data_IF_922875348011
#
_entry.id   IF_922875348011
#
_cell.length_a   1.000
_cell.length_b   1.000
_cell.length_c   1.000
_cell.angle_alpha   90.00
_cell.angle_beta   90.00
_cell.angle_gamma   90.00
#
_symmetry.space_group_name_H-M   'P 1'
#
loop_
_entity.id
_entity.type
_entity.pdbx_description
1 polymer ?
#
# COMPACT_ATOMS: atom_id res chain seq x y z
N UNK A 1 -20.54 8.59 5.06
CA UNK A 1 -19.34 8.07 4.81
C UNK A 1 -19.32 7.31 3.31
N UNK A 2 -18.39 7.74 2.81
CA UNK A 2 -17.79 7.52 1.62
C UNK A 2 -17.39 6.38 1.23
N UNK A 3 -17.47 5.40 0.56
CA UNK A 3 -16.42 4.45 0.31
C UNK A 3 -15.94 4.27 -1.29
N UNK A 4 -14.57 4.54 -1.59
CA UNK A 4 -14.36 3.87 -3.22
C UNK A 4 -13.46 3.20 -2.82
N UNK A 5 -13.49 2.32 -4.34
CA UNK A 5 -12.57 1.05 -4.97
C UNK A 5 -12.40 1.94 -6.01
N UNK A 6 -11.41 1.62 -6.34
CA UNK A 6 -10.61 1.96 -7.80
C UNK A 6 -9.43 0.43 -7.73
N UNK A 7 -9.17 -0.20 -8.97
CA UNK A 7 -7.94 -0.71 -9.24
C UNK A 7 -7.00 0.45 -9.44
N UNK A 8 -5.79 -0.02 -8.65
CA UNK A 8 -4.29 0.27 -8.97
C UNK A 8 -4.21 0.39 -10.37
N UNK A 9 -3.85 1.53 -11.20
CA UNK A 9 -3.04 1.55 -12.13
C UNK A 9 -0.84 1.15 -11.96
N UNK A 10 -0.79 0.82 -12.92
CA UNK A 10 0.62 0.28 -13.31
C UNK A 10 1.01 1.40 -13.69
N UNK A 11 2.39 1.15 -13.92
CA UNK A 11 3.65 1.98 -14.23
C UNK A 11 3.22 2.49 -15.84
N UNK A 12 2.72 0.99 -16.76
CA UNK A 12 2.44 1.42 -17.82
C UNK A 12 0.67 1.78 -18.17
N UNK A 13 0.06 2.62 -17.20
CA UNK A 13 -1.13 3.28 -16.80
C UNK A 13 -2.01 2.12 -17.24
N UNK A 14 -1.94 0.89 -17.27
CA UNK A 14 -3.10 0.13 -17.20
C UNK A 14 -3.23 0.10 -15.96
N UNK A 15 -4.60 -1.15 -15.45
CA UNK A 15 -5.37 -1.27 -13.98
C UNK A 15 -5.07 -2.28 -13.94
N UNK A 16 -4.44 -2.38 -13.06
CA UNK A 16 -3.76 -3.82 -12.25
C UNK A 16 -5.31 -4.53 -12.11
N UNK A 17 -5.41 -5.93 -12.35
CA UNK A 17 -6.54 -6.56 -12.24
C UNK A 17 -6.16 -7.23 -10.62
N UNK A 18 -7.01 -7.28 -9.52
CA UNK A 18 -7.25 -7.73 -8.50
C UNK A 18 -6.62 -7.29 -7.50
N UNK A 19 -6.08 -6.32 -8.15
CA UNK A 19 -5.19 -4.51 -7.38
C UNK A 19 -6.23 -3.37 -7.03
N UNK A 20 -6.34 -3.12 -5.82
CA UNK A 20 -7.27 -1.84 -5.74
C UNK A 20 -6.70 -0.88 -4.76
N UNK A 21 -6.86 0.25 -4.97
CA UNK A 21 -7.25 1.63 -3.98
C UNK A 21 -8.53 1.84 -3.46
N UNK A 22 -8.48 1.68 -2.02
CA UNK A 22 -9.53 1.95 -1.23
C UNK A 22 -9.30 2.94 -0.35
N UNK A 23 -10.64 3.75 -0.44
CA UNK A 23 -10.61 5.07 0.21
C UNK A 23 -11.93 4.97 1.43
N UNK A 24 -11.61 4.61 2.18
CA UNK A 24 -12.63 4.73 3.76
C UNK A 24 -12.38 5.52 4.52
N UNK A 25 -13.05 6.51 4.97
CA UNK A 25 -13.03 7.45 6.28
C UNK A 25 -12.09 8.04 6.55
N UNK A 26 -11.37 8.70 4.81
CA UNK A 26 -10.18 9.40 5.34
C UNK A 26 -9.19 8.77 5.30
N UNK A 27 -8.91 7.56 5.68
CA UNK A 27 -7.63 6.12 5.06
C UNK A 27 -7.68 6.09 3.70
N UNK A 28 -6.66 5.40 3.35
CA UNK A 28 -6.15 5.23 1.60
C UNK A 28 -5.80 3.71 1.79
N UNK A 29 -6.31 2.25 1.56
CA UNK A 29 -4.89 1.67 1.47
C UNK A 29 -5.45 1.15 0.36
N UNK A 30 -4.45 0.22 0.22
CA UNK A 30 -4.15 -1.18 -0.76
C UNK A 30 -4.43 -2.44 -0.43
N UNK A 31 -5.07 -2.77 -1.70
CA UNK A 31 -5.84 -4.63 -1.34
C UNK A 31 -5.41 -4.92 -2.50
N UNK A 32 -4.80 -6.51 -2.24
CA UNK A 32 -4.23 -7.32 -3.38
C UNK A 32 -5.31 -8.62 -3.17
N UNK A 33 -6.25 -9.14 -4.48
CA UNK A 33 -7.01 -9.59 -3.67
C UNK A 33 -7.85 -9.56 -2.95
N UNK A 34 -8.06 -10.42 -1.69
CA UNK A 34 -8.86 -10.50 -0.12
C UNK A 34 -8.23 -9.56 1.16
N UNK A 35 -6.83 -9.60 0.49
CA UNK A 35 -5.77 -8.60 1.94
C UNK A 35 -5.51 -7.53 1.58
N UNK A 36 -5.31 -6.80 2.60
CA UNK A 36 -5.01 -5.41 2.61
C UNK A 36 -4.06 -5.53 3.37
N UNK A 37 -2.85 -5.01 2.23
CA UNK A 37 -1.50 -5.05 2.29
C UNK A 37 -0.91 -4.01 3.07
N UNK A 38 -2.01 -2.97 2.80
CA UNK A 38 -0.97 -1.57 3.44
C UNK A 38 -2.15 -0.55 3.54
N UNK A 39 -1.86 0.33 4.91
CA UNK A 39 -2.59 1.35 4.97
C UNK A 39 -2.23 2.69 4.88
N UNK A 40 -2.71 4.14 5.02
CA UNK A 40 -2.05 5.64 4.77
C UNK A 40 -3.38 5.78 5.58
N UNK A 41 -3.42 6.20 7.18
CA UNK A 41 -4.31 6.99 7.35
C UNK A 41 -4.55 8.38 7.68
N UNK A 42 -5.40 8.72 8.02
CA UNK A 42 -5.92 10.61 7.79
C UNK A 42 -4.76 11.57 8.21
N UNK A 43 -4.21 11.29 8.97
CA UNK A 43 -2.98 11.69 9.42
C UNK A 43 -1.73 11.68 8.91
N UNK A 44 -1.90 10.35 8.00
CA UNK A 44 -0.46 10.36 6.69
C UNK A 44 0.51 8.95 7.18
N UNK A 45 -0.15 8.59 8.59
CA UNK A 45 1.15 6.94 8.82
C UNK A 45 0.65 6.45 8.32
N UNK A 46 1.65 5.56 8.04
CA UNK A 46 1.41 4.54 7.06
C UNK A 46 1.91 2.76 7.89
N UNK A 47 0.90 2.02 7.55
CA UNK A 47 1.05 0.55 7.86
C UNK A 47 0.77 -0.41 7.19
N UNK A 48 1.90 -1.53 7.07
CA UNK A 48 1.74 -2.51 6.45
C UNK A 48 1.40 -3.87 6.93
N UNK A 49 0.78 -4.74 6.43
CA UNK A 49 0.34 -6.23 6.66
C UNK A 49 2.02 -6.84 7.24
N UNK A 50 2.12 -7.56 7.88
CA UNK A 50 3.31 -8.54 8.24
C UNK A 50 3.87 -9.46 6.97
N UNK A 51 3.00 -9.42 6.16
CA UNK A 51 3.14 -10.44 4.88
C UNK A 51 3.03 -9.56 3.52
N UNK A 52 3.58 -8.34 3.41
CA UNK A 52 3.16 -7.43 3.03
C UNK A 52 4.41 -7.68 1.46
N UNK A 53 5.38 -8.63 1.77
CA UNK A 53 6.38 -9.17 1.01
C UNK A 53 5.76 -10.81 -0.02
N UNK A 54 4.55 -11.14 0.43
CA UNK A 54 4.57 -12.62 0.44
C UNK A 54 3.86 -13.16 -1.48
N UNK A 55 4.37 -11.91 -2.31
CA UNK A 55 4.79 -12.20 -3.76
C UNK A 55 5.46 -11.21 -4.41
N UNK A 56 5.97 -11.46 -5.34
CA UNK A 56 6.50 -10.52 -6.33
C UNK A 56 5.90 -9.57 -6.76
N UNK A 57 4.26 -9.91 -7.35
CA UNK A 57 3.40 -9.14 -7.75
C UNK A 57 2.93 -8.22 -6.77
N UNK A 58 2.30 -8.61 -5.30
CA UNK A 58 1.97 -7.91 -4.39
C UNK A 58 3.31 -6.43 -4.31
N UNK A 59 4.37 -6.89 -3.79
CA UNK A 59 5.64 -5.86 -3.55
C UNK A 59 5.87 -4.82 -4.81
N UNK A 60 5.39 -5.53 -6.47
CA UNK A 60 5.32 -4.48 -7.04
C UNK A 60 4.55 -3.40 -7.03
N UNK A 61 3.07 -3.66 -7.17
CA UNK A 61 2.43 -3.05 -7.08
C UNK A 61 2.28 -2.21 -5.49
N UNK A 62 2.44 -2.71 -4.34
CA UNK A 62 3.24 -1.98 -3.00
C UNK A 62 3.72 -0.41 -3.09
N UNK A 63 4.83 -0.65 -3.81
CA UNK A 63 5.66 0.14 -4.21
C UNK A 63 5.39 1.33 -5.28
N UNK A 64 4.50 0.98 -6.27
CA UNK A 64 3.73 1.97 -7.10
C UNK A 64 2.80 2.40 -5.79
N UNK A 65 2.07 2.14 -5.09
CA UNK A 65 1.31 2.34 -4.36
C UNK A 65 1.30 3.08 -3.40
N UNK A 66 2.85 2.99 -2.52
CA UNK A 66 3.47 3.95 -1.77
C UNK A 66 3.80 5.36 -2.65
N UNK A 67 4.42 5.30 -3.72
CA UNK A 67 4.76 6.12 -4.62
C UNK A 67 3.57 7.37 -4.96
N UNK A 68 2.24 6.63 -5.15
CA UNK A 68 1.70 7.31 -6.15
C UNK A 68 0.34 7.53 -5.09
N UNK A 69 0.51 6.78 -3.85
CA UNK A 69 -1.03 7.24 -2.62
C UNK A 69 -0.14 7.94 -1.25
N UNK A 70 1.19 7.85 -1.43
CA UNK A 70 2.08 8.03 0.01
C UNK A 70 2.80 9.58 -0.11
N UNK A 71 3.27 9.89 0.72
CA UNK A 71 4.91 10.79 0.63
C UNK A 71 5.37 9.88 0.57
N UNK A 72 5.98 8.32 0.60
CA UNK A 72 7.16 7.84 0.24
C UNK A 72 7.20 7.35 -1.49
N UNK A 73 7.97 8.88 -2.13
CA UNK A 73 7.32 9.29 -3.66
C UNK A 73 8.84 8.20 -3.89
N UNK A 74 9.82 8.12 -3.27
CA UNK A 74 11.27 7.33 -3.68
C UNK A 74 11.34 5.87 -3.41
N UNK A 75 10.30 5.09 -3.29
CA UNK A 75 10.21 4.17 -3.34
C UNK A 75 10.18 2.64 -4.15
N UNK A 76 11.63 2.39 -4.87
CA UNK A 76 11.55 1.50 -5.85
C UNK A 76 12.13 0.03 -5.81
N UNK A 77 12.44 -0.36 -5.00
CA UNK A 77 12.73 -1.68 -4.12
C UNK A 77 12.39 -2.02 -2.74
N UNK A 78 12.77 -3.61 -2.22
CA UNK A 78 12.50 -3.76 -1.51
C UNK A 78 13.35 -2.89 -0.13
N UNK A 79 14.31 -2.95 -0.39
CA UNK A 79 15.28 -2.08 0.77
C UNK A 79 14.87 -0.81 1.30
N UNK A 80 14.22 -0.15 0.63
CA UNK A 80 13.61 1.25 0.53
C UNK A 80 12.59 1.09 1.23
N UNK A 81 11.60 0.12 1.33
CA UNK A 81 10.67 -0.36 2.75
C UNK A 81 11.14 -0.65 3.60
N UNK A 82 12.24 -1.76 3.93
CA UNK A 82 12.90 -2.04 4.72
C UNK A 82 13.46 -0.68 5.51
N UNK A 83 14.34 -0.03 4.90
CA UNK A 83 14.93 1.08 5.27
C UNK A 83 13.86 2.20 5.68
N UNK A 84 12.70 2.08 5.44
CA UNK A 84 11.71 3.34 6.00
C UNK A 84 11.22 2.63 7.14
N UNK A 85 10.98 1.01 7.16
CA UNK A 85 10.29 0.03 8.52
C UNK A 85 11.87 0.23 9.56
N UNK A 86 13.16 0.05 9.33
CA UNK A 86 14.17 0.28 10.14
C UNK A 86 13.82 1.85 11.05
N UNK A 87 14.13 2.76 10.25
CA UNK A 87 13.81 4.10 10.56
C UNK A 87 12.19 4.82 11.01
N UNK A 88 11.38 4.08 11.64
CA UNK A 88 10.22 3.91 12.38
C UNK A 88 9.46 4.58 11.38
N UNK A 89 9.45 5.07 10.05
CA UNK A 89 8.40 5.75 8.96
C UNK A 89 7.42 4.86 8.79
N UNK A 90 7.79 3.85 8.86
CA UNK A 90 6.53 2.36 8.17
C UNK A 90 6.67 1.87 9.62
N UNK A 91 5.43 1.50 9.64
CA UNK A 91 4.79 0.17 10.78
C UNK A 91 3.89 -1.02 10.27
N UNK A 92 4.88 -1.99 11.20
CA UNK A 92 3.92 -3.63 10.49
C UNK A 92 3.45 -3.69 11.64
N UNK A 93 2.02 -4.62 11.20
CA UNK A 93 1.56 -5.30 12.26
C UNK A 93 0.85 -6.78 11.41
N UNK A 94 0.52 -7.46 12.47
CA UNK A 94 -0.15 -8.70 11.59
C UNK A 94 -0.82 -9.23 11.03
N UNK A 95 -1.50 -7.70 11.14
CA UNK A 95 -3.10 -8.16 10.34
C UNK A 95 -3.44 -6.51 10.18
N UNK A 96 -4.06 -6.58 9.27
CA UNK A 96 -4.84 -5.12 8.53
C UNK A 96 -6.26 -5.04 8.63
N UNK A 97 -6.75 -4.38 8.69
CA UNK A 97 -8.70 -4.00 8.48
C UNK A 97 -8.58 -3.02 8.04
N UNK A 98 -10.19 -2.56 7.41
CA UNK A 98 -10.44 -1.55 7.22
C UNK A 98 -11.13 -0.59 8.05
#
# INVERSE_FOLDING_TARGET
MKLQIENLVNDNNNHAVNQFVVKLNGNVFYQSYDTVIAKKDKDGKITLCSDWDCSKTTRKHLYIWLRDNTSFRYVENEKDVIDAINNGLIKVVSTLKY
#
